data_IF_725719051074
#
_entry.id   IF_725719051074
#
_cell.length_a   1.000
_cell.length_b   1.000
_cell.length_c   1.000
_cell.angle_alpha   90.00
_cell.angle_beta   90.00
_cell.angle_gamma   90.00
#
_symmetry.space_group_name_H-M   'P 1'
#
loop_
_entity.id
_entity.type
_entity.pdbx_description
1 polymer ?
#
# COMPACT_ATOMS: atom_id res chain seq x y z
N UNK A 1 12.48 23.64 -9.05
CA UNK A 1 14.12 22.97 -9.73
C UNK A 1 14.84 21.91 -8.99
N UNK A 2 15.83 22.79 -8.56
CA UNK A 2 16.55 21.76 -7.59
C UNK A 2 16.70 21.35 -6.54
N UNK A 3 15.27 21.56 -5.83
CA UNK A 3 14.65 21.13 -4.92
C UNK A 3 14.06 19.62 -5.42
N UNK A 4 13.42 19.50 -6.26
CA UNK A 4 12.34 18.40 -7.29
C UNK A 4 13.79 17.64 -7.49
N UNK A 5 14.99 17.44 -8.09
CA UNK A 5 16.24 17.09 -8.28
C UNK A 5 16.13 16.00 -6.70
N UNK A 6 16.56 16.94 -6.03
CA UNK A 6 17.41 16.27 -4.60
C UNK A 6 16.11 15.53 -4.09
N UNK A 7 14.74 15.32 -4.15
CA UNK A 7 13.33 15.20 -3.93
C UNK A 7 13.41 13.74 -4.51
N UNK A 8 13.80 13.90 -5.80
CA UNK A 8 13.74 12.42 -6.43
C UNK A 8 14.87 11.73 -5.92
N UNK A 9 16.27 12.22 -6.10
CA UNK A 9 17.25 11.37 -5.61
C UNK A 9 16.67 10.35 -4.23
N UNK A 10 15.84 11.22 -3.19
CA UNK A 10 16.12 10.25 -2.12
C UNK A 10 14.16 9.62 -2.27
N UNK A 11 13.32 9.31 -3.47
CA UNK A 11 12.58 8.48 -3.45
C UNK A 11 12.50 7.53 -3.75
N UNK A 12 12.37 6.36 -2.73
CA UNK A 12 12.10 5.00 -2.83
C UNK A 12 11.48 4.42 -4.44
N UNK A 13 10.71 4.94 -4.87
CA UNK A 13 10.18 4.73 -6.16
C UNK A 13 11.24 4.85 -7.77
N UNK A 14 11.99 5.40 -7.09
CA UNK A 14 13.01 5.84 -8.24
C UNK A 14 13.91 4.74 -8.36
N UNK A 15 14.37 3.83 -7.46
CA UNK A 15 15.25 2.72 -7.54
C UNK A 15 13.85 1.51 -7.89
N UNK A 16 14.28 0.57 -8.43
CA UNK A 16 14.15 -0.84 -8.83
C UNK A 16 13.86 -1.47 -7.57
N UNK A 17 15.05 -1.60 -7.02
CA UNK A 17 15.11 -2.51 -5.29
C UNK A 17 14.80 -1.97 -4.94
N UNK A 18 14.28 -0.60 -4.34
CA UNK A 18 13.29 -0.33 -3.08
C UNK A 18 11.82 -0.20 -3.40
N UNK A 19 11.55 0.10 -5.09
CA UNK A 19 10.83 0.36 -5.54
C UNK A 19 9.88 -1.25 -5.34
N UNK A 20 10.53 -1.83 -5.67
CA UNK A 20 9.81 -3.77 -5.57
C UNK A 20 9.92 -4.43 -3.91
N UNK A 21 10.98 -3.84 -3.68
CA UNK A 21 10.82 -4.29 -2.32
C UNK A 21 9.96 -3.99 -1.38
N UNK A 22 9.70 -2.60 -1.14
CA UNK A 22 8.95 -1.70 -0.66
C UNK A 22 7.29 -1.78 -1.01
N UNK A 23 7.08 -1.93 -2.42
CA UNK A 23 5.59 -2.19 -2.71
C UNK A 23 4.93 -3.32 -3.82
N UNK A 24 6.22 -3.91 -4.79
CA UNK A 24 5.98 -4.73 -5.54
C UNK A 24 5.97 -6.69 -4.79
N UNK A 25 7.22 -6.32 -3.79
CA UNK A 25 6.56 -7.52 -3.05
C UNK A 25 5.39 -7.83 -1.99
N UNK A 26 5.04 -6.90 -0.99
CA UNK A 26 4.04 -6.72 -0.34
C UNK A 26 2.21 -7.16 -1.62
N UNK A 27 2.85 -6.52 -2.63
CA UNK A 27 1.51 -6.80 -3.41
C UNK A 27 1.55 -8.45 -3.94
N UNK A 28 2.44 -7.95 -4.05
CA UNK A 28 2.58 -10.45 -4.51
C UNK A 28 2.13 -10.88 -3.62
N UNK A 29 2.55 -10.90 -2.84
CA UNK A 29 2.26 -11.64 -1.48
C UNK A 29 0.77 -11.76 -0.95
N UNK A 30 0.25 -10.84 -0.90
CA UNK A 30 -1.56 -10.45 -1.17
C UNK A 30 -1.94 -11.28 -1.85
N UNK A 31 -1.85 -11.27 -3.03
CA UNK A 31 -2.27 -12.05 -4.00
C UNK A 31 -2.08 -13.51 -4.24
N UNK A 32 -0.85 -13.97 -4.06
CA UNK A 32 -0.38 -15.36 -3.24
C UNK A 32 -0.75 -16.23 -2.42
N UNK A 33 -0.82 -15.38 -1.54
CA UNK A 33 -1.87 -15.68 -0.34
C UNK A 33 -3.23 -15.85 -0.21
N UNK A 34 -4.11 -15.50 -1.23
CA UNK A 34 -5.25 -15.92 -1.73
C UNK A 34 -5.31 -17.58 -1.83
N UNK A 35 -4.70 -18.52 -1.84
CA UNK A 35 -4.56 -19.82 -2.09
C UNK A 35 -4.26 -20.03 -0.30
N UNK A 36 -3.90 -19.56 0.21
CA UNK A 36 -3.70 -19.84 1.48
C UNK A 36 -5.07 -19.73 2.62
N UNK A 37 -4.85 -20.73 3.71
CA UNK A 37 -5.95 -20.48 4.80
C UNK A 37 -6.02 -19.34 5.34
N UNK A 38 -7.51 -18.73 5.85
CA UNK A 38 -7.66 -18.03 6.42
C UNK A 38 -6.84 -17.15 7.18
N UNK A 39 -6.52 -18.19 8.51
CA UNK A 39 -5.62 -17.44 9.01
C UNK A 39 -4.02 -16.65 8.71
N UNK A 40 -3.35 -17.66 7.78
CA UNK A 40 -2.57 -17.39 7.45
C UNK A 40 -2.46 -16.07 6.49
N UNK A 41 -3.76 -16.00 5.45
CA UNK A 41 -4.02 -14.57 4.42
C UNK A 41 -4.04 -13.76 5.70
N UNK A 42 -4.85 -13.51 6.30
CA UNK A 42 -5.36 -12.65 7.61
C UNK A 42 -3.77 -12.13 7.79
N UNK A 43 -2.38 -13.00 7.98
CA UNK A 43 -1.36 -12.34 8.82
C UNK A 43 -0.29 -12.03 7.50
N UNK A 44 -0.52 -12.48 6.15
CA UNK A 44 0.15 -11.88 4.99
C UNK A 44 -0.21 -10.62 4.87
N UNK A 45 -1.76 -10.62 4.97
CA UNK A 45 -2.40 -9.23 4.54
C UNK A 45 -1.92 -8.11 5.32
N UNK A 46 -2.07 -8.55 6.76
CA UNK A 46 -1.63 -7.73 7.78
C UNK A 46 -0.77 -7.08 7.96
N UNK A 47 0.86 -8.19 7.36
CA UNK A 47 2.44 -7.53 7.65
C UNK A 47 2.41 -6.93 5.91
N UNK A 48 1.82 -7.47 4.91
CA UNK A 48 2.10 -6.01 3.78
C UNK A 48 1.45 -5.26 3.56
N UNK A 49 0.31 -5.09 4.01
CA UNK A 49 -0.39 -3.98 4.61
C UNK A 49 0.35 -2.42 5.76
N UNK A 50 0.78 -2.87 6.69
CA UNK A 50 1.61 -2.58 7.32
C UNK A 50 3.13 -2.15 6.86
N UNK A 51 3.59 -2.69 6.11
CA UNK A 51 5.16 -2.92 5.43
C UNK A 51 4.71 -1.54 4.55
N UNK A 52 3.60 -1.99 3.50
CA UNK A 52 3.50 -0.89 2.53
C UNK A 52 3.18 0.54 3.02
N UNK A 53 2.31 1.12 4.22
CA UNK A 53 1.91 1.67 4.81
C UNK A 53 3.08 2.49 5.36
N UNK A 54 3.86 1.51 6.10
CA UNK A 54 5.10 2.32 6.86
C UNK A 54 6.51 3.17 6.01
N UNK A 55 6.36 2.21 5.04
CA UNK A 55 7.01 2.41 3.90
C UNK A 55 6.48 3.63 3.20
N UNK A 56 5.60 3.79 2.96
CA UNK A 56 4.55 5.23 2.49
C UNK A 56 4.91 6.20 3.08
N UNK A 57 4.88 6.62 4.35
CA UNK A 57 5.07 7.13 5.29
C UNK A 57 6.32 7.44 5.43
N UNK A 58 7.75 6.83 5.30
CA UNK A 58 8.83 6.86 5.84
C UNK A 58 9.04 7.59 4.11
N UNK A 59 8.62 6.98 3.12
CA UNK A 59 8.90 7.70 2.27
C UNK A 59 8.88 9.42 1.89
N UNK A 60 7.70 9.40 2.34
CA UNK A 60 6.76 11.02 2.33
C UNK A 60 7.63 12.02 2.83
N UNK A 61 8.28 11.19 4.21
CA UNK A 61 8.95 12.34 4.95
C UNK A 61 10.25 12.08 4.38
N UNK A 62 10.70 11.73 3.69
CA UNK A 62 11.96 11.61 3.24
C UNK A 62 12.32 12.27 2.00
N UNK A 63 11.34 12.21 0.83
CA UNK A 63 11.25 13.27 -0.11
C UNK A 63 10.07 14.07 -0.44
N UNK A 64 9.17 13.49 0.25
CA UNK A 64 8.20 14.74 0.44
C UNK A 64 6.99 13.84 -0.77
N UNK A 65 6.96 13.04 -0.97
CA UNK A 65 6.24 12.55 -2.65
C UNK A 65 4.30 12.54 -2.12
N UNK A 66 3.76 13.12 -2.51
CA UNK A 66 2.53 13.61 -2.72
C UNK A 66 1.53 12.37 -2.34
N UNK A 67 1.58 11.44 -2.71
CA UNK A 67 0.61 10.32 -3.07
C UNK A 67 1.14 9.46 -1.71
N UNK A 68 2.43 9.55 -1.16
CA UNK A 68 2.58 8.53 -0.38
C UNK A 68 2.34 9.47 1.22
N UNK A 69 2.15 10.42 1.52
CA UNK A 69 1.24 11.43 2.71
C UNK A 69 0.03 10.54 2.91
N UNK A 70 -0.86 10.35 1.52
CA UNK A 70 -2.12 10.05 1.58
C UNK A 70 -2.06 8.27 2.03
N UNK A 71 -2.03 7.53 0.75
CA UNK A 71 -1.42 5.86 0.70
C UNK A 71 -1.31 4.99 1.67
N UNK A 72 -0.40 5.78 2.75
CA UNK A 72 0.27 5.24 4.04
C UNK A 72 -0.58 4.84 4.93
N UNK A 73 -1.30 6.23 5.53
CA UNK A 73 -2.59 6.28 6.04
C UNK A 73 -3.60 5.26 5.58
N UNK A 74 -3.92 5.16 4.42
CA UNK A 74 -5.06 4.71 3.57
C UNK A 74 -4.49 2.95 3.82
N UNK A 75 -2.97 2.80 3.85
CA UNK A 75 -2.70 0.79 3.78
C UNK A 75 -3.02 0.80 4.64
N UNK A 76 -2.84 1.90 6.18
CA UNK A 76 -2.97 1.43 7.58
C UNK A 76 -4.57 1.28 7.69
N UNK A 77 -5.26 1.87 7.45
CA UNK A 77 -6.70 1.64 7.45
C UNK A 77 -7.23 1.13 6.61
N UNK A 78 -6.58 0.31 5.84
CA UNK A 78 -7.37 -1.22 5.28
C UNK A 78 -6.95 -2.11 6.20
N UNK A 79 -6.37 -2.11 7.50
CA UNK A 79 -6.23 -3.03 8.08
C UNK A 79 -7.31 -3.40 9.04
N UNK A 80 -8.34 -2.72 8.95
CA UNK A 80 -9.65 -2.69 9.85
C UNK A 80 -10.59 -4.01 9.13
N UNK A 81 -10.72 -3.65 7.51
CA UNK A 81 -11.79 -4.71 6.65
C UNK A 81 -10.89 -5.89 7.22
N UNK A 82 -9.37 -5.85 6.70
CA UNK A 82 -8.72 -7.39 6.91
C UNK A 82 -9.03 -7.85 8.09
N UNK A 83 -9.00 -7.39 9.03
CA UNK A 83 -8.81 -7.89 10.22
C UNK A 83 -10.31 -8.69 11.10
N UNK A 84 -11.57 -7.77 10.27
CA UNK A 84 -12.51 -7.91 10.15
C UNK A 84 -12.92 -9.49 9.07
N UNK A 85 -12.51 -9.31 7.90
CA UNK A 85 -12.93 -10.52 7.61
C UNK A 85 -12.19 -11.88 8.33
N UNK A 86 -10.81 -11.76 8.49
CA UNK A 86 -9.89 -12.50 9.37
C UNK A 86 -10.08 -13.31 10.55
N UNK A 87 -10.48 -12.17 11.38
CA UNK A 87 -10.87 -12.65 12.34
C UNK A 87 -11.80 -12.24 13.60
N UNK A 88 -12.86 -11.89 12.62
CA UNK A 88 -14.31 -11.14 13.15
C UNK A 88 -15.44 -12.13 12.82
N UNK A 89 -14.97 -13.41 12.30
CA UNK A 89 -15.94 -13.84 12.03
C UNK A 89 -16.96 -13.97 10.75
N UNK A 90 -16.62 -12.75 9.99
CA UNK A 90 -17.22 -12.43 8.86
C UNK A 90 -17.05 -13.15 7.81
N UNK A 91 -17.96 -14.68 7.28
CA UNK A 91 -17.84 -15.73 6.83
C UNK A 91 -18.29 -15.26 5.26
N UNK A 92 -17.82 -14.28 4.39
CA UNK A 92 -17.93 -14.48 3.22
C UNK A 92 -17.51 -14.98 1.84
N UNK A 93 -16.29 -15.51 2.29
CA UNK A 93 -15.66 -16.48 1.33
C UNK A 93 -14.49 -15.50 0.51
N UNK A 94 -14.11 -16.50 -0.55
CA UNK A 94 -13.01 -15.91 -1.16
C UNK A 94 -13.51 -14.97 -2.02
N UNK A 95 -14.42 -14.61 -1.94
CA UNK A 95 -14.73 -13.32 -3.01
C UNK A 95 -14.78 -12.10 -2.38
N UNK A 96 -15.02 -12.33 -1.11
CA UNK A 96 -14.91 -11.12 -0.50
C UNK A 96 -13.40 -10.60 0.01
N UNK A 97 -12.54 -11.48 -0.33
CA UNK A 97 -11.47 -11.35 0.02
C UNK A 97 -10.45 -10.68 -1.61
N UNK A 98 -11.52 -10.82 -2.87
CA UNK A 98 -10.81 -10.67 -3.87
C UNK A 98 -11.32 -9.35 -3.80
N UNK A 99 -12.25 -9.20 -3.86
CA UNK A 99 -12.94 -7.89 -3.74
C UNK A 99 -12.43 -6.65 -2.78
N UNK A 100 -11.56 -6.88 -2.04
CA UNK A 100 -11.72 -6.21 -0.64
C UNK A 100 -9.54 -6.03 -1.82
N UNK A 101 -9.18 -6.96 -1.75
CA UNK A 101 -7.60 -7.11 -2.55
C UNK A 101 -7.44 -5.86 -3.74
N UNK A 102 -8.45 -6.04 -4.35
CA UNK A 102 -8.96 -5.23 -6.03
C UNK A 102 -8.96 -3.68 -5.37
N UNK A 103 -10.18 -3.31 -4.48
CA UNK A 103 -9.98 -2.14 -3.81
C UNK A 103 -8.93 -1.74 -2.87
N UNK A 104 -8.05 -2.09 -2.43
CA UNK A 104 -7.02 -1.85 -1.34
C UNK A 104 -5.60 -1.00 -2.56
N UNK A 105 -5.82 -2.32 -3.81
CA UNK A 105 -4.47 -2.00 -4.89
C UNK A 105 -5.30 -0.94 -5.80
N UNK A 106 -6.54 -0.63 -5.94
CA UNK A 106 -6.93 0.08 -6.90
C UNK A 106 -7.53 1.22 -6.27
N UNK A 107 -7.62 1.70 -4.95
CA UNK A 107 -7.73 2.97 -4.22
C UNK A 107 -6.34 3.36 -3.76
N UNK A 108 -5.31 2.85 -4.09
CA UNK A 108 -3.93 3.33 -3.66
C UNK A 108 -3.35 4.07 -4.92
N UNK A 109 -3.99 3.47 -5.99
CA UNK A 109 -3.74 3.75 -7.30
C UNK A 109 -4.25 4.84 -7.53
N UNK A 110 -5.27 5.04 -6.95
CA UNK A 110 -6.76 6.13 -7.52
C UNK A 110 -6.01 7.29 -6.36
N UNK A 111 -5.50 7.24 -5.32
CA UNK A 111 -5.51 8.06 -4.61
C UNK A 111 -4.10 9.44 -4.99
N UNK A 112 -3.06 7.68 -4.97
CA UNK A 112 -1.85 8.59 -6.21
C UNK A 112 -2.02 9.27 -7.39
N UNK A 113 -2.82 9.07 -8.78
CA UNK A 113 -3.15 9.49 -9.79
C UNK A 113 -3.63 11.03 -8.84
N UNK A 114 -4.69 11.05 -8.26
CA UNK A 114 -5.41 11.75 -7.45
C UNK A 114 -4.85 13.10 -6.82
N UNK A 115 -4.05 12.43 -6.54
CA UNK A 115 -3.31 13.59 -5.32
C UNK A 115 -2.17 14.37 -6.07
N UNK A 116 -1.25 13.69 -6.97
CA UNK A 116 -0.57 14.07 -7.57
C UNK A 116 -0.69 15.18 -8.80
N UNK A 117 -2.03 14.61 -9.25
CA UNK A 117 -2.60 15.89 -10.28
C UNK A 117 -3.13 16.77 -9.34
N UNK A 118 -3.46 16.83 -8.21
CA UNK A 118 -4.14 18.25 -7.35
C UNK A 118 -3.29 18.85 -6.79
N UNK A 119 -1.67 18.41 -6.36
CA UNK A 119 -0.55 19.03 -5.75
C UNK A 119 0.85 18.97 -6.17
N UNK A 120 0.80 17.60 -7.79
CA UNK A 120 1.79 17.75 -8.09
C UNK A 120 2.69 16.37 -7.43
N UNK A 121 3.94 16.29 -7.87
CA UNK A 121 4.58 14.86 -7.56
C UNK A 121 4.95 15.66 -6.28
N UNK A 122 5.70 16.39 -5.71
CA UNK A 122 6.23 16.68 -4.19
C UNK A 122 5.52 17.71 -3.82
N UNK A 123 5.17 17.76 -2.46
CA UNK A 123 4.63 18.75 -1.97
C UNK A 123 5.19 19.12 -0.39
#
# INVERSE_FOLDING_TARGET
>A
MANDVVRSSRDWLRSPHTNLLAWWIPQGAIFASLFAPVLVRTAIWTVALIWMGTACILNAKRCGRTHCRFTGPYYLTMLIPVLALGLGGISLGLYAWIVLGVAIILGGKIIWWATERAWGKFS
#
